data_IF_048949534273
#
_entry.id   IF_048949534273
#
_cell.length_a   1.000
_cell.length_b   1.000
_cell.length_c   1.000
_cell.angle_alpha   90.00
_cell.angle_beta   90.00
_cell.angle_gamma   90.00
#
_symmetry.space_group_name_H-M   'P 1'
#
loop_
_entity.id
_entity.type
_entity.pdbx_description
1 polymer ?
#
# COMPACT_ATOMS: atom_id res chain seq x y z
N UNK A 1 2.81 1.39 -1.29
CA UNK A 1 4.21 2.11 -1.41
C UNK A 1 5.12 0.86 -1.61
N UNK A 2 5.77 1.20 -2.59
CA UNK A 2 6.98 -0.17 -2.78
C UNK A 2 7.76 -0.30 -1.45
N UNK A 3 8.00 -1.71 -1.11
CA UNK A 3 9.03 -1.94 0.19
C UNK A 3 10.10 -1.53 0.17
N UNK A 4 10.88 -0.73 -0.81
CA UNK A 4 12.22 -0.59 -0.90
C UNK A 4 12.11 0.91 -0.70
N UNK A 5 11.66 1.38 -0.36
CA UNK A 5 11.81 2.99 -0.19
C UNK A 5 11.16 3.33 1.92
N UNK A 6 11.63 2.53 3.11
CA UNK A 6 11.27 2.39 3.99
C UNK A 6 12.20 3.34 5.28
N UNK A 7 12.87 4.41 4.68
CA UNK A 7 13.93 5.05 5.39
C UNK A 7 12.79 6.56 6.28
N UNK A 8 13.33 6.71 7.33
CA UNK A 8 12.39 7.42 8.52
C UNK A 8 12.25 8.77 8.21
N UNK A 9 11.31 9.46 8.00
CA UNK A 9 10.89 10.71 7.52
C UNK A 9 11.56 11.42 8.59
N UNK A 10 11.51 11.22 9.94
CA UNK A 10 11.88 11.74 10.79
C UNK A 10 13.90 11.83 10.74
N UNK A 11 14.49 11.04 10.46
CA UNK A 11 15.96 10.66 10.46
C UNK A 11 16.54 12.06 10.55
N UNK A 12 17.67 11.83 10.74
CA UNK A 12 18.18 12.96 11.15
C UNK A 12 18.87 13.29 9.30
N UNK A 13 18.95 14.50 8.97
CA UNK A 13 19.49 15.28 7.70
C UNK A 13 18.11 15.32 6.75
N UNK A 14 16.69 15.18 8.03
CA UNK A 14 15.50 15.41 6.51
C UNK A 14 14.98 16.84 7.05
N UNK A 15 15.79 17.31 7.94
CA UNK A 15 14.52 18.62 8.91
C UNK A 15 14.37 19.90 8.02
N UNK A 16 14.83 19.95 7.01
CA UNK A 16 14.79 20.64 6.19
C UNK A 16 14.00 20.65 4.72
N UNK A 17 13.96 19.18 4.21
CA UNK A 17 13.09 18.74 3.53
C UNK A 17 11.91 18.54 3.75
N UNK A 18 11.48 18.75 2.19
CA UNK A 18 9.76 19.29 1.74
C UNK A 18 9.42 17.55 1.86
N UNK A 19 7.92 16.92 1.86
CA UNK A 19 7.29 16.04 1.83
C UNK A 19 7.63 15.54 0.42
N UNK A 20 7.64 16.39 -0.20
CA UNK A 20 8.06 16.17 -2.05
C UNK A 20 9.06 15.19 -2.02
N UNK A 21 10.46 15.97 -1.59
CA UNK A 21 11.73 16.07 -1.47
C UNK A 21 12.12 14.33 -0.72
N UNK A 22 11.10 14.31 0.13
CA UNK A 22 11.02 12.83 1.06
C UNK A 22 10.62 11.73 0.55
N UNK A 23 9.40 11.81 -0.12
CA UNK A 23 8.52 11.22 -0.94
C UNK A 23 8.80 10.43 -2.33
N UNK A 24 9.84 11.72 -3.06
CA UNK A 24 10.24 11.89 -4.29
C UNK A 24 10.82 9.77 -4.97
N UNK A 25 11.11 8.75 -4.25
CA UNK A 25 11.45 7.88 -4.81
C UNK A 25 10.38 6.86 -4.24
N UNK A 26 8.73 7.04 -3.65
CA UNK A 26 7.82 6.58 -3.22
C UNK A 26 7.13 6.06 -4.50
N UNK A 27 6.83 5.03 -4.65
CA UNK A 27 6.04 4.52 -6.02
C UNK A 27 4.70 3.73 -5.44
N UNK A 28 3.78 3.66 -6.21
CA UNK A 28 2.60 3.03 -6.15
C UNK A 28 3.00 1.44 -5.98
N UNK A 29 2.51 0.24 -5.49
CA UNK A 29 2.49 -0.59 -5.33
C UNK A 29 1.22 -1.55 -5.60
N UNK A 30 0.66 -2.70 -5.79
CA UNK A 30 0.01 -3.61 -5.87
C UNK A 30 -0.28 -4.10 -4.67
N UNK A 31 -1.87 -4.49 -4.33
CA UNK A 31 -1.93 -4.82 -2.94
C UNK A 31 -1.07 -6.00 -2.19
N UNK A 32 -1.00 -5.88 -1.38
CA UNK A 32 -0.04 -7.18 -0.86
C UNK A 32 1.48 -7.28 -1.11
N UNK A 33 1.70 -6.41 -2.60
CA UNK A 33 3.10 -6.57 -3.18
C UNK A 33 4.33 -5.23 -1.83
N UNK A 34 3.69 -4.37 -1.51
CA UNK A 34 3.86 -3.07 -0.86
C UNK A 34 4.27 -3.24 0.59
N UNK A 35 4.53 -2.35 1.30
CA UNK A 35 5.10 -1.86 2.63
C UNK A 35 3.91 -1.87 3.11
N UNK A 36 2.78 -1.98 3.31
CA UNK A 36 1.34 -1.77 4.05
C UNK A 36 1.14 -3.25 4.31
N UNK A 37 1.21 -3.28 6.08
CA UNK A 37 0.66 -4.64 6.46
C UNK A 37 -0.52 -4.92 6.51
N UNK A 38 -1.38 -4.83 5.58
CA UNK A 38 -2.94 -5.47 5.42
C UNK A 38 -3.31 -6.18 6.20
N UNK A 39 -2.41 -7.55 6.69
CA UNK A 39 -3.41 -8.48 7.42
C UNK A 39 -2.83 -7.95 8.91
N UNK A 40 -2.38 -7.15 9.34
CA UNK A 40 -2.80 -6.59 10.85
C UNK A 40 -3.95 -5.62 10.94
N UNK A 41 -3.67 -4.92 9.68
CA UNK A 41 -5.18 -3.96 9.35
C UNK A 41 -6.24 -4.50 9.31
N UNK A 42 -6.36 -5.78 8.63
CA UNK A 42 -7.50 -6.78 8.21
C UNK A 42 -8.17 -7.42 9.56
N UNK A 43 -7.10 -7.79 10.51
CA UNK A 43 -7.54 -8.12 11.66
C UNK A 43 -8.21 -7.79 12.36
N UNK A 44 -8.97 -6.13 12.29
CA UNK A 44 -9.67 -5.49 13.22
C UNK A 44 -11.01 -5.33 12.38
N UNK A 45 -10.96 -5.12 11.26
CA UNK A 45 -11.96 -4.95 10.32
C UNK A 45 -13.26 -5.71 11.09
N UNK A 46 -13.39 -6.41 11.93
CA UNK A 46 -14.63 -7.24 12.10
C UNK A 46 -14.99 -6.24 13.30
N UNK A 47 -14.06 -5.62 14.00
CA UNK A 47 -14.06 -4.80 14.99
C UNK A 47 -14.57 -3.29 14.45
N UNK A 48 -13.93 -2.60 13.63
CA UNK A 48 -14.17 -1.86 13.10
C UNK A 48 -15.96 -1.60 12.13
N UNK A 49 -16.44 -2.87 11.99
CA UNK A 49 -17.78 -3.06 11.49
C UNK A 49 -17.71 -3.02 9.90
N UNK A 50 -16.14 -3.13 9.28
CA UNK A 50 -16.28 -2.66 8.06
C UNK A 50 -17.42 -3.92 7.16
N UNK A 51 -17.86 -3.17 6.10
CA UNK A 51 -19.05 -3.89 5.60
C UNK A 51 -18.64 -4.18 4.32
N UNK A 52 -17.98 -2.91 3.27
CA UNK A 52 -17.27 -3.23 2.44
C UNK A 52 -16.00 -2.71 2.09
N UNK A 53 -15.40 -3.40 0.98
CA UNK A 53 -13.71 -2.97 0.53
C UNK A 53 -13.81 -2.69 -0.53
N UNK A 54 -12.97 -2.01 -0.98
CA UNK A 54 -12.71 -1.45 -2.58
C UNK A 54 -11.24 -1.36 -2.46
N UNK A 55 -10.88 -1.75 -3.84
CA UNK A 55 -9.39 -1.13 -4.07
C UNK A 55 -9.46 -0.74 -5.48
N UNK A 56 -8.57 0.45 -5.10
CA UNK A 56 -8.55 1.63 -5.99
C UNK A 56 -6.88 1.79 -6.46
N UNK A 57 -6.75 1.82 -7.95
CA UNK A 57 -5.40 2.37 -8.37
C UNK A 57 -5.52 3.94 -9.00
N UNK A 58 -4.56 4.26 -8.08
CA UNK A 58 -3.79 5.66 -9.15
C UNK A 58 -2.79 5.94 -9.43
N UNK A 59 -1.81 5.50 -9.59
CA UNK A 59 -0.78 4.97 -10.69
C UNK A 59 -0.39 3.53 -11.01
N UNK A 60 -0.60 3.50 -12.05
CA UNK A 60 0.00 2.08 -12.53
C UNK A 60 1.36 1.92 -13.48
N UNK A 61 1.85 1.43 -12.93
CA UNK A 61 3.06 0.99 -13.86
C UNK A 61 3.39 -0.22 -14.79
N UNK A 62 2.58 -0.94 -14.67
CA UNK A 62 2.36 -2.13 -15.15
C UNK A 62 1.16 -2.22 -16.44
N UNK A 63 0.22 -3.50 -16.68
CA UNK A 63 -0.81 -3.48 -17.55
C UNK A 63 -2.02 -3.05 -16.27
N UNK A 64 -2.81 -2.57 -16.89
CA UNK A 64 -3.63 -2.63 -15.75
C UNK A 64 -4.46 -3.49 -15.84
N UNK A 65 -4.82 -4.41 -16.24
CA UNK A 65 -5.83 -5.82 -16.00
C UNK A 65 -5.07 -7.06 -15.10
N UNK A 66 -3.58 -6.51 -15.43
CA UNK A 66 -2.60 -7.44 -14.46
C UNK A 66 -2.48 -6.62 -13.09
N UNK A 67 -2.50 -5.67 -12.93
CA UNK A 67 -2.32 -4.52 -12.03
C UNK A 67 -3.34 -4.72 -11.10
N UNK A 68 -4.63 -5.17 -11.06
CA UNK A 68 -6.11 -4.86 -10.62
C UNK A 68 -5.76 -6.49 -10.29
N UNK A 69 -6.05 -7.52 -10.92
CA UNK A 69 -6.00 -8.69 -10.83
C UNK A 69 -4.58 -9.15 -9.79
N UNK A 70 -3.69 -8.85 -9.73
CA UNK A 70 -3.14 -9.01 -8.34
C UNK A 70 -3.42 -8.54 -7.64
N UNK A 71 -3.95 -7.32 -7.39
CA UNK A 71 -4.70 -6.91 -6.21
C UNK A 71 -5.84 -7.28 -5.71
N UNK A 72 -6.76 -7.91 -6.71
CA UNK A 72 -7.54 -8.82 -6.55
C UNK A 72 -7.35 -10.00 -5.98
N UNK A 73 -6.51 -10.71 -6.26
CA UNK A 73 -5.86 -12.08 -6.08
C UNK A 73 -5.71 -12.10 -4.43
N UNK A 74 -4.92 -10.99 -4.05
CA UNK A 74 -4.49 -11.01 -2.65
C UNK A 74 -5.76 -10.63 -1.74
N UNK A 75 -6.44 -9.80 -1.98
CA UNK A 75 -7.82 -9.16 -1.18
C UNK A 75 -8.06 -10.89 -1.05
N UNK A 76 -8.52 -11.65 -1.66
CA UNK A 76 -9.49 -12.42 -2.08
C UNK A 76 -9.08 -13.65 -1.27
N UNK A 77 -8.04 -13.76 -1.76
CA UNK A 77 -6.96 -15.19 -1.31
C UNK A 77 -6.34 -15.08 0.08
N UNK A 78 -5.86 -13.79 0.78
CA UNK A 78 -5.37 -13.68 1.87
C UNK A 78 -6.09 -12.59 2.97
N UNK A 79 -6.53 -11.94 2.55
CA UNK A 79 -7.18 -10.63 3.74
C UNK A 79 -8.82 -10.43 3.71
N UNK A 80 -9.76 -11.83 2.58
CA UNK A 80 -11.23 -11.80 3.35
C UNK A 80 -11.63 -13.31 3.62
N UNK A 81 -10.78 -13.92 3.56
CA UNK A 81 -10.66 -15.45 3.92
C UNK A 81 -11.87 -15.78 5.18
#
# INVERSE_FOLDING_TARGET
MDKKNTASLTAAGNENKTSMQLLSGVSFAEVGTGSINFRQIFAQAKQAGVQHIFVEQDKITIDPFDSITKSYNYVKNVLVK
#
